data_IF_981463834669
#
_entry.id   IF_981463834669
#
_cell.length_a   1.000
_cell.length_b   1.000
_cell.length_c   1.000
_cell.angle_alpha   90.00
_cell.angle_beta   90.00
_cell.angle_gamma   90.00
#
_symmetry.space_group_name_H-M   'P 1'
#
loop_
_entity.id
_entity.type
_entity.pdbx_description
1 polymer ?
#
# COMPACT_ATOMS: atom_id res chain seq x y z
N UNK A 1 -3.77 14.35 7.36
CA UNK A 1 -4.05 13.16 6.92
C UNK A 1 -5.82 12.57 7.45
N UNK A 2 -6.00 11.69 6.60
CA UNK A 2 -7.51 11.31 6.92
C UNK A 2 -7.38 9.87 6.24
N UNK A 3 -7.86 8.50 6.87
CA UNK A 3 -7.78 7.12 6.99
C UNK A 3 -8.99 6.54 7.51
N UNK A 4 -9.20 5.36 7.22
CA UNK A 4 -10.46 4.69 7.58
C UNK A 4 -9.91 3.18 7.21
N UNK A 5 -10.94 2.63 7.69
CA UNK A 5 -10.38 0.69 8.13
C UNK A 5 -11.65 0.25 7.85
N UNK A 6 -12.16 -1.11 8.64
CA UNK A 6 -13.02 -1.68 8.80
C UNK A 6 -14.11 -1.87 10.20
N UNK A 7 -12.68 -1.49 11.02
CA UNK A 7 -12.82 -1.09 12.32
C UNK A 7 -11.67 0.04 12.47
N UNK A 8 -11.67 0.64 14.02
CA UNK A 8 -10.85 1.47 14.83
C UNK A 8 -9.42 0.96 14.49
N UNK A 9 -9.05 0.13 14.94
CA UNK A 9 -7.51 -0.62 14.93
C UNK A 9 -7.38 -0.96 13.41
N UNK A 10 -8.10 -1.30 12.33
CA UNK A 10 -7.54 -0.79 11.09
C UNK A 10 -7.35 0.75 10.69
N UNK A 11 -8.00 1.66 11.14
CA UNK A 11 -8.24 2.50 10.45
C UNK A 11 -6.83 2.88 11.21
N UNK A 12 -6.71 3.17 12.20
CA UNK A 12 -5.04 3.05 13.34
C UNK A 12 -3.86 2.73 11.98
N UNK A 13 -3.68 1.41 11.73
CA UNK A 13 -3.00 0.69 10.65
C UNK A 13 -2.81 1.78 9.72
N UNK A 14 -3.66 1.78 8.90
CA UNK A 14 -3.68 2.63 7.48
C UNK A 14 -3.14 4.21 7.90
N UNK A 15 -3.67 4.83 9.22
CA UNK A 15 -2.79 5.92 9.55
C UNK A 15 -1.34 6.20 9.57
N UNK A 16 -0.37 5.01 10.22
CA UNK A 16 0.72 4.57 10.25
C UNK A 16 1.54 4.38 8.51
N UNK A 17 0.90 3.07 8.32
CA UNK A 17 1.09 3.35 6.63
C UNK A 17 0.95 4.27 5.98
N UNK A 18 0.38 5.24 6.03
CA UNK A 18 0.40 6.25 5.51
C UNK A 18 1.38 7.22 5.28
N UNK A 19 1.91 7.08 6.93
CA UNK A 19 3.32 8.33 7.02
C UNK A 19 3.98 7.88 6.71
N UNK A 20 4.14 6.21 6.96
CA UNK A 20 5.61 5.70 6.38
C UNK A 20 5.51 5.98 4.50
N UNK A 21 4.74 5.66 3.91
CA UNK A 21 4.65 6.35 2.48
C UNK A 21 5.01 7.93 2.27
N UNK A 22 4.17 8.43 3.22
CA UNK A 22 4.54 9.97 2.90
C UNK A 22 6.15 10.29 3.27
N UNK A 23 6.79 9.93 4.21
CA UNK A 23 8.02 10.05 4.57
C UNK A 23 8.83 9.60 3.87
N UNK A 24 8.49 8.16 2.92
CA UNK A 24 9.35 7.56 2.00
C UNK A 24 9.36 8.43 0.73
N UNK A 25 8.51 9.16 0.29
CA UNK A 25 7.95 9.80 -0.98
C UNK A 25 8.65 11.44 -0.49
N UNK A 26 8.04 12.11 0.17
CA UNK A 26 9.46 13.12 0.76
C UNK A 26 10.91 13.13 0.65
N UNK A 27 11.62 11.84 0.86
CA UNK A 27 12.37 11.31 1.05
C UNK A 27 13.13 11.32 -0.54
N UNK A 28 12.34 10.45 -1.22
CA UNK A 28 12.99 10.19 -2.44
C UNK A 28 12.63 11.38 -3.69
N UNK A 29 11.93 12.62 -3.10
CA UNK A 29 11.54 13.84 -4.14
C UNK A 29 12.71 14.81 -3.45
N UNK A 30 13.14 14.34 -2.55
CA UNK A 30 14.23 15.40 -1.79
C UNK A 30 15.34 14.97 -2.29
N UNK A 31 15.82 13.60 -3.01
CA UNK A 31 17.06 13.13 -3.40
C UNK A 31 16.57 13.42 -5.05
N UNK A 32 15.63 13.22 -5.31
CA UNK A 32 15.45 13.50 -6.62
C UNK A 32 13.80 13.92 -6.96
N UNK A 33 14.41 15.48 -7.67
CA UNK A 33 12.58 16.51 -7.64
C UNK A 33 11.89 15.24 -9.28
N UNK A 34 12.96 14.64 -10.09
CA UNK A 34 12.15 14.30 -11.10
C UNK A 34 11.96 12.97 -11.26
N UNK A 35 11.71 12.53 -9.68
CA UNK A 35 11.60 10.74 -9.73
C UNK A 35 10.41 10.56 -9.66
N UNK A 36 9.80 9.35 -11.55
CA UNK A 36 8.47 9.14 -11.80
C UNK A 36 7.93 8.30 -10.75
N UNK A 37 6.64 8.27 -11.19
CA UNK A 37 5.31 7.19 -10.67
C UNK A 37 5.99 6.03 -10.86
N UNK A 38 6.06 4.63 -10.32
CA UNK A 38 6.36 3.68 -10.24
C UNK A 38 5.80 3.06 -11.87
N UNK A 39 6.71 2.52 -12.50
CA UNK A 39 5.65 1.43 -13.53
C UNK A 39 4.42 0.93 -13.04
N UNK A 40 3.31 0.99 -14.03
CA UNK A 40 1.71 0.70 -13.54
C UNK A 40 1.84 -1.31 -13.57
N UNK A 41 2.54 -1.55 -14.64
CA UNK A 41 2.79 -3.36 -14.81
C UNK A 41 3.26 -3.57 -13.09
N UNK A 42 4.18 -3.08 -12.22
CA UNK A 42 4.82 -3.00 -11.06
C UNK A 42 3.30 -2.79 -9.96
N UNK A 43 3.17 -2.14 -10.05
CA UNK A 43 1.67 -1.53 -8.87
C UNK A 43 0.85 -2.44 -8.87
N UNK A 44 0.25 -2.81 -10.74
CA UNK A 44 -0.62 -3.71 -10.52
C UNK A 44 -0.67 -5.38 -10.34
N UNK A 45 0.75 -5.63 -10.32
CA UNK A 45 1.32 -6.86 -9.91
C UNK A 45 1.18 -6.92 -8.61
N UNK A 46 2.18 -6.12 -7.81
CA UNK A 46 1.61 -5.73 -6.49
C UNK A 46 0.39 -5.79 -5.87
N UNK A 47 -0.53 -4.75 -6.09
CA UNK A 47 -1.79 -4.74 -6.02
C UNK A 47 -2.78 -6.27 -6.20
N UNK A 48 -2.48 -6.58 -7.27
CA UNK A 48 -3.38 -8.22 -7.76
C UNK A 48 -2.63 -8.97 -7.04
N UNK A 49 -1.75 -9.29 -6.22
CA UNK A 49 -0.65 -10.23 -5.00
C UNK A 49 -2.03 -10.12 -3.79
N UNK A 50 -2.58 -9.50 -3.31
CA UNK A 50 -3.35 -9.35 -2.31
C UNK A 50 -4.83 -8.85 -2.50
N UNK A 51 -5.15 -8.56 -3.66
CA UNK A 51 -6.61 -7.96 -3.83
C UNK A 51 -7.69 -8.82 -4.91
N UNK A 52 -6.55 -9.23 -6.03
CA UNK A 52 -6.63 -10.14 -6.86
C UNK A 52 -7.47 -11.42 -7.30
N UNK A 53 -8.21 -11.81 -8.19
CA UNK A 53 -8.92 -13.40 -7.82
C UNK A 53 -8.24 -14.48 -7.51
N UNK A 54 -6.86 -14.16 -7.90
CA UNK A 54 -5.56 -15.21 -7.48
C UNK A 54 -4.86 -14.84 -6.43
N UNK A 55 -5.28 -14.38 -5.42
CA UNK A 55 -4.61 -13.87 -4.28
C UNK A 55 -3.86 -14.65 -3.85
N UNK A 56 -2.46 -15.08 -3.70
CA UNK A 56 -1.50 -16.21 -3.08
C UNK A 56 -1.58 -15.80 -1.21
N UNK A 57 -2.54 -15.04 -0.73
CA UNK A 57 -1.99 -15.20 0.94
C UNK A 57 -3.81 -14.56 1.52
N UNK A 58 -3.72 -15.47 2.22
CA UNK A 58 -5.01 -15.47 2.80
C UNK A 58 -6.44 -16.58 2.44
N UNK A 59 -6.02 -17.71 1.98
CA UNK A 59 -6.38 -18.96 2.07
C UNK A 59 -6.41 -19.38 3.54
N UNK A 60 -7.28 -18.72 4.50
CA UNK A 60 -7.88 -19.28 5.56
C UNK A 60 -8.05 -20.93 4.64
N UNK A 61 -7.48 -21.92 5.54
CA UNK A 61 -8.52 -23.38 5.09
C UNK A 61 -9.35 -23.17 6.04
N UNK A 62 -10.21 -23.10 5.56
CA UNK A 62 -11.58 -23.37 6.16
C UNK A 62 -11.84 -24.86 5.49
N UNK A 63 -11.34 -25.95 6.75
CA UNK A 63 -11.57 -27.20 6.84
C UNK A 63 -12.62 -27.41 7.61
#
# INVERSE_FOLDING_TARGET
PFTWGKDAAQSVYHAALLEEIARMAYLTRTLDQNAGALKKSVMDKHYLRKHGKDAYYGQSNRG
#
